data_IF_391063780547
#
_entry.id   IF_391063780547
#
_cell.length_a   1.000
_cell.length_b   1.000
_cell.length_c   1.000
_cell.angle_alpha   90.00
_cell.angle_beta   90.00
_cell.angle_gamma   90.00
#
_symmetry.space_group_name_H-M   'P 1'
#
loop_
_entity.id
_entity.type
_entity.pdbx_description
1 polymer ?
#
# COMPACT_ATOMS: atom_id res chain seq x y z
N UNK A 1 7.99 -7.27 -5.73
CA UNK A 1 8.35 -6.16 -5.00
C UNK A 1 7.99 -6.31 -4.06
N UNK A 2 8.81 -5.40 -2.95
CA UNK A 2 8.40 -6.13 -1.33
C UNK A 2 7.21 -4.45 -1.08
N UNK A 3 6.42 -4.51 0.07
CA UNK A 3 5.95 -3.16 0.16
C UNK A 3 6.00 -2.27 0.46
N UNK A 4 7.82 -2.14 0.94
CA UNK A 4 8.79 -0.93 1.22
C UNK A 4 8.60 -0.23 -0.14
N UNK A 5 8.87 -0.84 -1.35
CA UNK A 5 9.08 -0.24 -2.48
C UNK A 5 7.79 0.58 -3.22
N UNK A 6 6.50 -0.41 -2.87
CA UNK A 6 5.51 0.25 -3.00
C UNK A 6 5.49 1.49 -2.75
N UNK A 7 5.67 1.35 -1.09
CA UNK A 7 4.67 2.62 -0.16
C UNK A 7 6.33 3.77 -0.55
N UNK A 8 7.41 3.54 -0.78
CA UNK A 8 8.18 4.64 -1.50
C UNK A 8 7.55 5.16 -2.96
N UNK A 9 7.38 4.17 -3.87
CA UNK A 9 6.91 4.73 -4.76
C UNK A 9 5.43 5.80 -5.20
N UNK A 10 4.98 5.04 -4.26
CA UNK A 10 3.72 6.34 -3.95
C UNK A 10 4.09 7.32 -3.35
N UNK A 11 4.95 7.45 -2.39
CA UNK A 11 5.42 8.52 -1.66
C UNK A 11 6.20 9.80 -2.91
N UNK A 12 7.02 9.19 -3.63
CA UNK A 12 7.94 9.98 -4.89
C UNK A 12 6.63 10.04 -6.11
N UNK A 13 6.04 9.27 -6.41
CA UNK A 13 5.17 10.02 -7.04
C UNK A 13 3.72 10.82 -6.74
N UNK A 14 4.24 11.31 -5.52
CA UNK A 14 3.22 12.27 -4.94
C UNK A 14 1.82 12.40 -4.57
N UNK A 15 1.53 10.50 -4.97
CA UNK A 15 0.64 10.28 -5.30
C UNK A 15 -0.96 10.19 -4.37
N UNK A 16 -1.60 11.04 -4.23
CA UNK A 16 -2.72 11.22 -3.54
C UNK A 16 -3.74 10.23 -3.18
N UNK A 17 -3.00 9.07 -2.67
CA UNK A 17 -4.70 7.78 -2.39
C UNK A 17 -3.56 7.88 -0.61
N UNK A 18 -4.75 7.35 -0.29
CA UNK A 18 -4.64 6.54 1.26
C UNK A 18 -4.97 5.10 1.31
N UNK A 19 -3.87 5.02 1.97
CA UNK A 19 -4.31 2.84 2.21
C UNK A 19 -4.91 2.65 3.54
N UNK A 20 -6.12 2.49 2.83
CA UNK A 20 -7.28 1.51 4.25
C UNK A 20 -6.69 0.28 4.28
N UNK A 21 -6.37 0.25 5.32
CA UNK A 21 -6.74 -1.24 6.45
C UNK A 21 -7.96 -1.48 6.89
N UNK A 22 -8.44 -2.44 7.54
CA UNK A 22 -9.30 -3.03 8.24
C UNK A 22 -9.99 -2.34 9.40
N UNK A 23 -9.27 -1.39 10.13
CA UNK A 23 -9.10 -0.41 11.35
C UNK A 23 -9.36 1.00 10.85
N UNK A 24 -8.30 1.45 9.77
CA UNK A 24 -8.04 2.68 9.84
C UNK A 24 -7.42 3.19 8.08
N UNK A 25 -7.28 4.61 7.81
CA UNK A 25 -6.82 4.82 6.55
C UNK A 25 -5.07 5.65 6.96
N UNK A 26 -4.32 5.58 6.12
CA UNK A 26 -2.55 5.65 6.05
C UNK A 26 -2.51 6.60 5.00
N UNK A 27 -1.57 7.50 5.28
CA UNK A 27 -0.61 7.61 4.23
C UNK A 27 0.58 6.87 4.12
N UNK A 28 0.96 7.24 2.67
CA UNK A 28 2.15 5.59 2.14
C UNK A 28 3.41 6.18 3.16
N UNK A 29 3.27 7.61 3.47
CA UNK A 29 4.61 8.05 4.33
C UNK A 29 4.73 7.35 5.51
N UNK A 30 2.82 7.63 6.51
CA UNK A 30 2.88 7.25 7.51
C UNK A 30 3.67 5.75 7.83
N UNK A 31 3.05 5.27 7.34
CA UNK A 31 3.51 4.22 7.07
C UNK A 31 4.61 2.97 6.99
N UNK A 32 5.29 3.88 5.75
CA UNK A 32 6.93 3.69 5.44
C UNK A 32 7.45 4.04 6.83
N UNK A 33 7.42 4.85 7.73
CA UNK A 33 8.01 5.52 8.89
C UNK A 33 7.75 4.99 10.18
N UNK A 34 6.43 3.98 10.52
CA UNK A 34 5.53 3.58 11.19
C UNK A 34 5.53 1.86 11.43
N UNK A 35 5.80 1.28 9.89
CA UNK A 35 5.60 0.01 10.15
C UNK A 35 7.22 -0.45 10.58
N UNK A 36 7.11 -2.03 11.09
CA UNK A 36 8.49 -2.45 11.23
C UNK A 36 9.10 -2.52 9.98
N UNK A 37 10.35 -3.43 9.95
CA UNK A 37 11.45 -3.20 8.98
C UNK A 37 10.68 -4.82 8.30
N UNK A 38 10.31 -5.62 8.88
CA UNK A 38 9.83 -6.72 8.62
C UNK A 38 8.64 -6.52 8.08
N UNK A 39 7.76 -6.10 8.07
CA UNK A 39 6.17 -5.75 7.05
C UNK A 39 7.31 -5.43 5.75
N UNK A 40 7.69 -4.12 6.13
CA UNK A 40 7.93 -3.34 5.11
C UNK A 40 8.98 -4.60 3.96
N UNK A 41 9.89 -5.75 4.43
CA UNK A 41 10.32 -6.47 3.85
C UNK A 41 9.00 -7.32 3.16
N UNK A 42 8.11 -7.45 3.21
CA UNK A 42 7.23 -8.78 2.73
C UNK A 42 6.57 -8.61 1.39
N UNK A 43 7.24 -9.55 0.32
CA UNK A 43 6.76 -9.43 -0.60
C UNK A 43 5.17 -9.15 -0.87
N UNK A 44 4.53 -8.23 -1.70
CA UNK A 44 3.48 -7.30 -2.34
C UNK A 44 3.84 -7.21 -3.40
N UNK A 45 2.62 -7.23 -4.02
CA UNK A 45 1.60 -6.82 -5.22
C UNK A 45 0.94 -5.28 -5.36
N UNK A 46 1.19 -4.47 -5.80
CA UNK A 46 0.13 -3.15 -5.95
C UNK A 46 -0.64 -3.44 -7.06
N UNK A 47 -1.87 -3.22 -7.36
CA UNK A 47 -3.06 -3.16 -8.19
C UNK A 47 -3.35 -1.82 -8.19
N UNK A 48 -3.05 -0.91 -9.09
CA UNK A 48 -2.74 0.79 -9.17
C UNK A 48 -4.64 1.14 -9.02
N UNK A 49 -5.41 1.92 -8.54
CA UNK A 49 -6.28 2.42 -8.10
C UNK A 49 -7.35 1.03 -7.18
N UNK A 50 -6.71 -0.11 -6.69
CA UNK A 50 -7.61 -1.16 -6.05
C UNK A 50 -6.64 -1.37 -4.68
N UNK A 51 -5.75 -2.26 -4.59
CA UNK A 51 -5.22 -2.69 -3.17
C UNK A 51 -3.72 -2.87 -2.98
N UNK A 52 -2.91 -3.39 -2.28
CA UNK A 52 -1.92 -4.03 -2.13
C UNK A 52 -2.03 -4.96 -1.51
N UNK A 53 -1.33 -6.23 -1.96
CA UNK A 53 -1.68 -7.70 -1.72
C UNK A 53 -0.55 -8.18 -0.84
N UNK A 54 -0.29 -9.10 -0.25
CA UNK A 54 1.35 -9.59 -0.12
C UNK A 54 0.93 -11.02 -1.20
N UNK A 55 2.42 -10.88 -1.68
CA UNK A 55 2.65 -12.61 -2.53
C UNK A 55 2.79 -13.81 -1.41
N UNK A 56 2.66 -14.59 -1.53
CA UNK A 56 2.99 -15.26 -0.98
C UNK A 56 4.30 -16.61 -1.48
N UNK A 57 4.57 -17.66 -0.67
CA UNK A 57 6.08 -18.02 -1.43
C UNK A 57 5.37 -18.88 -2.60
N UNK A 58 4.24 -19.23 -2.78
CA UNK A 58 4.26 -19.67 -4.57
C UNK A 58 3.81 -18.91 -5.50
N UNK A 59 4.20 -17.38 -5.56
CA UNK A 59 3.87 -16.18 -6.26
C UNK A 59 2.50 -15.74 -6.62
N UNK A 60 1.30 -16.44 -5.46
CA UNK A 60 0.01 -16.10 -5.89
C UNK A 60 -0.25 -14.54 -4.83
N UNK A 61 -1.32 -14.23 -5.12
CA UNK A 61 -1.97 -12.97 -4.89
C UNK A 61 -2.63 -13.73 -3.55
N UNK A 62 -1.67 -13.27 -2.00
CA UNK A 62 -2.70 -13.78 -0.83
C UNK A 62 -3.61 -12.89 -0.04
N UNK A 63 -2.93 -12.41 1.17
CA UNK A 63 -4.21 -11.70 1.74
C UNK A 63 -4.09 -10.11 1.29
N UNK A 64 -5.06 -8.84 1.30
CA UNK A 64 -5.51 -7.76 1.16
C UNK A 64 -4.30 -7.00 2.41
N UNK A 65 -3.53 -6.52 2.06
CA UNK A 65 -2.72 -5.49 3.30
C UNK A 65 -3.54 -4.23 2.94
N UNK A 66 -3.86 -3.82 2.10
CA UNK A 66 -4.10 -2.14 2.33
C UNK A 66 -4.95 -1.95 0.77
N UNK A 67 -6.70 -1.00 0.81
CA UNK A 67 -6.83 -0.80 -0.41
C UNK A 67 -6.55 0.62 -0.32
N UNK A 68 -6.49 0.97 -2.21
CA UNK A 68 -5.99 2.15 -2.32
C UNK A 68 -7.39 2.93 -2.71
N UNK A 69 -7.41 3.96 -1.61
CA UNK A 69 -8.49 4.84 -1.87
C UNK A 69 -7.73 6.20 -2.21
N UNK A 70 -8.43 6.83 -3.65
CA UNK A 70 -7.90 7.61 -4.29
C UNK A 70 -8.88 8.75 -3.20
N UNK A 71 -7.50 10.33 -2.80
CA UNK A 71 -8.08 11.16 -2.48
C UNK A 71 -8.52 12.70 -3.40
N UNK A 72 -8.52 12.25 -4.72
CA UNK A 72 -9.18 12.99 -5.77
C UNK A 72 -10.40 13.14 -5.52
N UNK A 73 -10.73 14.49 -5.10
CA UNK A 73 -12.08 14.83 -4.49
C UNK A 73 -12.98 14.16 -5.40
N UNK A 74 -14.37 14.12 -5.12
CA UNK A 74 -15.63 14.19 -6.08
C UNK A 74 -15.91 15.78 -5.78
N UNK A 75 -15.02 16.69 -6.67
CA UNK A 75 -15.41 17.83 -6.82
C UNK A 75 -16.44 17.64 -7.93
N UNK A 76 -18.18 17.42 -7.62
CA UNK A 76 -19.15 17.74 -8.31
C UNK A 76 -20.12 18.40 -7.77
#
# INVERSE_FOLDING_TARGET
MSLKDILQKLVSEKTQVLLADSQSEWQAEVLLENLSETRLKTSAHMQPGLYIAEINEAGYLGRVLYKLKNVASEAQ
#
